data_IF_728766729391
#
_entry.id   IF_728766729391
#
_cell.length_a   1.000
_cell.length_b   1.000
_cell.length_c   1.000
_cell.angle_alpha   90.00
_cell.angle_beta   90.00
_cell.angle_gamma   90.00
#
_symmetry.space_group_name_H-M   'P 1'
#
loop_
_entity.id
_entity.type
_entity.pdbx_description
1 polymer ?
#
# COMPACT_ATOMS: atom_id res chain seq x y z
N UNK A 1 -20.58 -9.70 6.65
CA UNK A 1 -20.01 -10.82 5.33
C UNK A 1 -18.29 -10.60 5.66
N UNK A 2 -17.48 -11.76 5.38
CA UNK A 2 -16.27 -12.38 5.69
C UNK A 2 -15.26 -11.77 4.01
N UNK A 3 -14.30 -10.94 4.25
CA UNK A 3 -14.38 -10.58 2.78
C UNK A 3 -12.76 -10.87 2.84
N UNK A 4 -11.91 -11.66 2.00
CA UNK A 4 -10.50 -11.57 1.77
C UNK A 4 -9.76 -10.38 0.71
N UNK A 5 -9.04 -9.36 0.73
CA UNK A 5 -8.86 -8.81 -0.04
C UNK A 5 -7.01 -8.90 -0.27
N UNK A 6 -6.59 -9.59 -1.46
CA UNK A 6 -5.40 -9.87 -1.83
C UNK A 6 -4.67 -8.58 -2.75
N UNK A 7 -4.20 -7.64 -2.13
CA UNK A 7 -4.17 -6.18 -2.84
C UNK A 7 -2.89 -5.31 -2.65
N UNK A 8 -2.92 -4.67 -3.25
CA UNK A 8 -1.49 -3.20 -3.18
C UNK A 8 -1.56 -2.76 -1.63
N UNK A 9 -0.10 -2.73 -1.68
CA UNK A 9 0.14 -1.88 -0.29
C UNK A 9 1.08 -0.64 -0.65
N UNK A 10 1.57 0.59 -0.48
CA UNK A 10 1.73 1.20 -0.86
C UNK A 10 2.03 2.49 -0.17
N UNK A 11 3.79 2.98 -0.20
CA UNK A 11 3.84 4.48 1.02
C UNK A 11 3.67 5.24 -0.34
N UNK A 12 2.83 6.46 -0.21
CA UNK A 12 3.06 7.98 -0.93
C UNK A 12 4.04 8.61 -0.56
N UNK A 13 5.19 8.79 -1.00
CA UNK A 13 5.73 10.27 -0.91
C UNK A 13 5.82 11.23 -1.86
N UNK A 14 5.34 12.42 -1.34
CA UNK A 14 4.37 13.38 -1.50
C UNK A 14 5.14 14.55 -1.24
N UNK A 15 6.42 15.18 -2.67
CA UNK A 15 7.14 16.28 -2.31
C UNK A 15 5.98 16.97 -3.19
N UNK A 16 6.16 18.34 -2.35
CA UNK A 16 5.61 19.71 -2.95
C UNK A 16 6.94 20.15 -3.63
N UNK A 17 6.29 20.68 -5.31
CA UNK A 17 7.11 21.65 -5.89
C UNK A 17 6.59 22.61 -6.61
N UNK A 18 7.61 23.63 -6.70
CA UNK A 18 6.87 24.92 -7.91
C UNK A 18 6.64 24.01 -8.83
N UNK A 19 7.99 24.03 -10.08
CA UNK A 19 7.50 22.88 -11.04
C UNK A 19 8.27 22.04 -11.02
N UNK A 20 7.54 21.13 -11.81
CA UNK A 20 8.41 20.00 -11.92
C UNK A 20 10.04 19.69 -12.49
N UNK A 21 10.87 19.14 -11.63
CA UNK A 21 12.06 18.38 -12.02
C UNK A 21 12.64 18.39 -13.69
N UNK A 22 13.32 19.40 -13.82
CA UNK A 22 13.68 18.93 -15.57
C UNK A 22 14.72 18.01 -15.55
N UNK A 23 15.05 17.55 -16.70
CA UNK A 23 16.35 16.73 -16.63
C UNK A 23 17.58 17.73 -16.65
N UNK A 24 18.59 16.75 -15.54
CA UNK A 24 19.79 17.66 -15.42
C UNK A 24 19.52 18.93 -13.98
N UNK A 25 18.01 18.79 -13.53
CA UNK A 25 18.18 19.93 -12.47
C UNK A 25 18.40 19.24 -11.21
N UNK A 26 18.47 19.99 -10.00
CA UNK A 26 18.21 19.63 -8.89
C UNK A 26 17.71 20.88 -8.14
N UNK A 27 16.68 20.54 -7.33
CA UNK A 27 15.62 21.18 -6.65
C UNK A 27 15.58 20.70 -5.17
N UNK A 28 15.42 22.04 -3.83
CA UNK A 28 14.44 21.05 -2.99
C UNK A 28 13.35 21.40 -2.76
N UNK A 29 12.62 20.77 -2.80
CA UNK A 29 11.30 20.29 -2.87
C UNK A 29 10.84 21.18 -1.35
N UNK A 30 9.57 21.93 -1.90
CA UNK A 30 8.84 22.52 -0.75
C UNK A 30 8.75 21.79 0.76
N UNK A 31 7.98 20.80 0.50
CA UNK A 31 7.33 19.70 1.87
C UNK A 31 7.80 18.14 1.41
N UNK A 32 7.91 17.96 1.99
CA UNK A 32 7.43 16.35 2.05
C UNK A 32 6.37 15.41 2.99
N UNK A 33 5.03 15.30 2.25
CA UNK A 33 4.28 14.43 3.21
C UNK A 33 4.36 12.83 3.10
N UNK A 34 4.17 12.29 3.72
CA UNK A 34 4.35 10.13 3.45
C UNK A 34 2.67 10.16 3.92
N UNK A 35 2.06 9.05 2.60
CA UNK A 35 0.81 8.53 3.13
C UNK A 35 0.91 7.25 3.12
N UNK A 36 -0.14 6.87 3.30
CA UNK A 36 -0.49 5.02 3.07
C UNK A 36 -1.74 5.11 1.99
N UNK A 37 -1.13 4.30 0.76
CA UNK A 37 -1.58 4.20 -0.55
C UNK A 37 -1.78 2.59 -1.04
N UNK A 38 -2.46 2.91 -2.45
CA UNK A 38 -2.58 1.41 -2.73
C UNK A 38 -3.94 0.72 -3.05
N UNK A 39 -4.55 0.35 -4.10
CA UNK A 39 -5.83 0.11 -4.34
C UNK A 39 -6.41 -0.78 -3.47
N UNK A 40 -5.25 -1.64 -3.09
CA UNK A 40 -5.58 -2.43 -2.27
C UNK A 40 -5.75 -2.62 -0.57
N UNK A 41 -5.18 -1.67 0.11
CA UNK A 41 -5.10 -0.62 0.69
C UNK A 41 -6.61 0.07 0.76
N UNK A 42 -6.70 0.61 0.25
CA UNK A 42 -7.85 1.62 -0.04
C UNK A 42 -9.08 0.84 0.00
N UNK A 43 -9.68 -0.13 -0.58
CA UNK A 43 -10.75 -1.30 -0.96
C UNK A 43 -11.13 -1.97 0.73
N UNK A 44 -9.68 -2.54 1.54
CA UNK A 44 -9.68 -3.19 2.76
C UNK A 44 -10.58 -1.85 3.62
N UNK A 45 -9.92 -0.91 3.64
CA UNK A 45 -10.16 0.48 4.71
C UNK A 45 -11.86 0.42 4.50
N UNK A 46 -12.01 0.60 3.30
CA UNK A 46 -13.35 1.32 3.02
C UNK A 46 -14.18 0.12 3.12
N UNK A 47 -13.95 -1.32 2.85
CA UNK A 47 -15.23 -2.45 3.40
C UNK A 47 -14.81 -2.88 4.54
N UNK A 48 -14.32 -2.41 5.50
CA UNK A 48 -14.26 -2.63 7.03
C UNK A 48 -15.15 -1.12 7.77
N UNK A 49 -14.88 -0.38 7.13
CA UNK A 49 -15.60 0.95 7.73
C UNK A 49 -17.66 0.90 7.08
N UNK A 50 -17.51 0.01 6.32
CA UNK A 50 -18.61 -0.48 5.65
C UNK A 50 -19.31 -1.41 6.60
N UNK A 51 -18.40 -2.16 7.72
CA UNK A 51 -18.99 -2.85 8.56
C UNK A 51 -18.85 -4.62 8.43
N UNK A 52 -17.85 -4.72 7.29
CA UNK A 52 -17.42 -6.14 7.18
C UNK A 52 -16.16 -6.72 7.55
N UNK A 53 -16.36 -7.99 8.05
CA UNK A 53 -14.99 -8.30 8.21
C UNK A 53 -14.09 -8.68 7.30
N UNK A 54 -12.87 -7.98 6.89
CA UNK A 54 -12.13 -7.96 6.22
C UNK A 54 -10.73 -8.57 6.71
N UNK A 55 -10.27 -9.40 5.96
CA UNK A 55 -9.05 -9.37 5.74
C UNK A 55 -8.17 -8.88 4.36
N UNK A 56 -7.00 -8.98 5.00
CA UNK A 56 -5.86 -8.31 4.04
C UNK A 56 -4.80 -9.37 3.88
N UNK A 57 -4.50 -10.08 2.54
CA UNK A 57 -3.03 -10.43 2.47
C UNK A 57 -2.52 -9.74 1.73
N UNK A 58 -1.20 -9.62 1.72
CA UNK A 58 -0.34 -9.26 0.70
C UNK A 58 1.27 -9.48 1.77
N UNK A 59 2.02 -9.22 0.49
CA UNK A 59 3.64 -8.98 0.76
C UNK A 59 3.92 -8.10 1.15
N UNK A 60 4.66 -7.43 2.40
CA UNK A 60 4.73 -5.60 3.28
C UNK A 60 6.40 -6.36 3.56
N UNK A 61 6.96 -5.12 2.65
CA UNK A 61 8.83 -5.05 2.69
C UNK A 61 8.85 -4.17 3.63
N UNK A 62 10.33 -3.35 3.60
CA UNK A 62 10.99 -2.91 4.95
C UNK A 62 9.95 -1.06 4.02
N UNK A 63 9.97 -0.72 5.28
CA UNK A 63 9.43 1.07 4.98
C UNK A 63 7.46 1.09 4.88
N UNK A 64 7.41 -0.19 4.92
CA UNK A 64 5.79 -0.39 4.84
C UNK A 64 5.26 -0.67 6.61
N UNK A 65 5.72 0.03 7.46
CA UNK A 65 4.80 -0.41 8.54
C UNK A 65 3.39 0.42 8.90
N UNK A 66 3.98 1.41 8.84
CA UNK A 66 2.40 2.21 8.59
C UNK A 66 0.67 2.22 7.96
N UNK A 67 1.68 0.92 7.00
CA UNK A 67 0.87 0.51 6.07
C UNK A 67 -0.49 -0.80 6.75
N UNK A 68 0.63 -1.36 7.09
CA UNK A 68 0.16 -2.67 8.62
C UNK A 68 -0.89 -1.90 9.64
N UNK A 69 -0.32 -0.69 9.83
CA UNK A 69 -0.92 0.19 10.89
C UNK A 69 -1.82 0.47 10.87
N UNK A 70 -2.27 1.46 9.55
CA UNK A 70 -3.36 1.88 8.82
C UNK A 70 -4.52 1.18 8.68
N UNK A 71 -4.25 -0.18 8.22
CA UNK A 71 -5.31 -1.46 7.70
C UNK A 71 -5.84 -2.01 9.08
N UNK A 72 -4.77 -2.04 10.46
CA UNK A 72 -5.39 -3.11 11.50
C UNK A 72 -6.22 -1.79 12.55
N UNK A 73 -5.62 -0.63 12.40
CA UNK A 73 -6.30 0.59 13.06
C UNK A 73 -7.64 0.82 12.45
N UNK A 74 -7.76 0.48 11.26
CA UNK A 74 -8.98 0.35 10.82
C UNK A 74 -10.29 -0.69 11.05
N UNK A 75 -9.47 -1.44 11.48
CA UNK A 75 -10.18 -2.49 11.54
C UNK A 75 -10.27 -3.72 10.67
N UNK A 76 -8.93 -3.40 9.71
CA UNK A 76 -8.98 -4.70 9.08
C UNK A 76 -8.09 -5.71 10.20
N UNK A 77 -8.15 -7.23 9.50
CA UNK A 77 -7.23 -8.36 10.19
C UNK A 77 -6.01 -8.27 9.04
N UNK A 78 -4.92 -8.37 10.23
CA UNK A 78 -3.60 -7.99 9.21
C UNK A 78 -2.99 -9.63 9.35
N UNK A 79 -3.33 -10.74 10.09
CA UNK A 79 -2.39 -11.51 10.13
C UNK A 79 -2.05 -12.34 9.16
N UNK A 80 -2.87 -12.76 8.02
CA UNK A 80 -2.11 -13.16 6.70
C UNK A 80 -1.36 -11.87 5.87
N UNK A 81 -0.78 -11.07 6.48
CA UNK A 81 0.21 -10.11 5.59
C UNK A 81 1.43 -10.96 5.73
N UNK A 82 2.42 -10.93 4.56
CA UNK A 82 3.73 -11.89 5.03
C UNK A 82 5.08 -10.76 4.96
N UNK A 83 5.82 -10.60 6.33
CA UNK A 83 6.69 -9.87 6.19
C UNK A 83 7.76 -9.97 4.90
N UNK A 84 8.71 -9.07 4.55
CA UNK A 84 9.96 -9.18 3.46
C UNK A 84 10.87 -8.18 3.95
N UNK A 85 12.13 -8.69 3.33
CA UNK A 85 12.99 -7.71 3.38
C UNK A 85 13.31 -6.98 2.79
N UNK A 86 12.52 -6.98 1.43
CA UNK A 86 12.84 -6.38 0.30
C UNK A 86 11.91 -5.28 0.24
N UNK A 87 12.03 -4.39 -0.77
CA UNK A 87 11.57 -2.88 -0.60
C UNK A 87 10.22 -2.69 -0.75
N UNK A 88 9.30 -2.17 0.43
CA UNK A 88 7.81 -2.25 0.00
C UNK A 88 7.59 -1.06 -1.03
N UNK A 89 6.49 -1.81 -1.89
CA UNK A 89 5.73 -0.92 -3.02
C UNK A 89 6.07 0.48 -2.47
N UNK A 90 6.02 1.74 -3.36
CA UNK A 90 6.19 2.82 -2.55
C UNK A 90 6.06 3.65 -4.04
N UNK A 91 5.66 4.95 -4.10
CA UNK A 91 5.43 6.15 -5.27
C UNK A 91 5.88 7.22 -4.91
N UNK A 92 6.79 7.78 -5.69
CA UNK A 92 7.38 9.46 -5.19
C UNK A 92 6.88 10.44 -6.62
N UNK A 93 5.83 11.04 -5.82
CA UNK A 93 5.07 11.81 -6.06
C UNK A 93 5.51 13.53 -6.11
N UNK A 94 5.70 14.21 -7.37
CA UNK A 94 5.47 15.74 -7.31
C UNK A 94 4.10 16.42 -7.62
N UNK A 95 4.10 17.40 -6.85
CA UNK A 95 2.73 18.37 -7.00
C UNK A 95 3.22 19.46 -7.51
N UNK A 96 3.16 20.07 -8.23
CA UNK A 96 3.69 21.59 -8.73
C UNK A 96 2.39 22.65 -8.27
N UNK A 97 2.98 23.64 -7.98
CA UNK A 97 1.72 25.10 -7.86
C UNK A 97 0.75 24.64 -8.41
N UNK A 98 0.38 24.27 -9.35
CA UNK A 98 -0.92 23.87 -9.91
C UNK A 98 -2.05 22.93 -9.22
N UNK A 99 -1.51 22.18 -8.54
CA UNK A 99 -1.81 20.72 -8.08
C UNK A 99 -1.63 19.94 -9.34
N UNK A 100 -1.06 19.93 -10.02
CA UNK A 100 -0.82 18.89 -11.04
C UNK A 100 0.01 18.01 -10.37
N UNK A 101 -0.19 16.81 -10.92
CA UNK A 101 1.04 15.08 -10.55
C UNK A 101 1.46 14.58 -11.45
N UNK A 102 3.15 14.03 -11.34
CA UNK A 102 3.25 12.81 -11.89
C UNK A 102 4.19 12.38 -11.26
N UNK A 103 4.01 10.86 -11.09
CA UNK A 103 3.74 9.94 -10.42
C UNK A 103 4.79 8.81 -11.04
N UNK A 104 5.97 8.32 -10.15
CA UNK A 104 6.81 7.37 -10.07
C UNK A 104 6.55 6.13 -9.56
N UNK A 105 6.25 4.96 -9.94
CA UNK A 105 6.16 3.57 -9.24
C UNK A 105 7.05 2.66 -8.86
N UNK A 106 7.26 2.47 -7.79
CA UNK A 106 7.80 1.43 -7.70
C UNK A 106 7.08 0.15 -7.62
N UNK A 107 7.34 -1.36 -8.03
CA UNK A 107 6.09 -2.45 -7.69
C UNK A 107 6.57 -2.81 -6.14
N UNK A 108 7.69 -3.04 -6.32
CA UNK A 108 8.42 -3.47 -4.60
C UNK A 108 7.73 -4.57 -4.83
N UNK A 109 7.40 -5.37 -2.80
CA UNK A 109 7.23 -6.41 -2.56
C UNK A 109 5.43 -6.61 -3.31
N UNK A 110 4.98 -5.51 -3.85
CA UNK A 110 3.38 -5.72 -4.55
C UNK A 110 3.89 -6.61 -5.46
N UNK A 111 4.91 -7.01 -5.95
CA UNK A 111 4.96 -7.94 -7.23
C UNK A 111 6.00 -9.54 -6.83
N UNK A 112 5.66 -9.30 -5.77
CA UNK A 112 6.23 -10.90 -5.10
C UNK A 112 5.65 -11.76 -4.28
N UNK A 113 4.65 -11.91 -4.59
CA UNK A 113 3.39 -12.78 -4.55
C UNK A 113 3.75 -14.00 -5.17
N UNK A 114 4.04 -15.23 -4.82
CA UNK A 114 3.66 -16.21 -5.22
C UNK A 114 2.77 -16.65 -4.76
N UNK A 115 2.72 -18.15 -6.16
CA UNK A 115 1.28 -18.81 -6.04
C UNK A 115 1.44 -20.19 -5.00
N UNK A 116 2.35 -20.01 -4.17
CA UNK A 116 2.29 -20.76 -2.68
C UNK A 116 2.18 -19.97 -1.80
N UNK A 117 2.11 -18.65 -1.47
CA UNK A 117 1.84 -17.77 -0.88
C UNK A 117 0.20 -17.65 -0.74
N UNK A 118 -0.35 -17.58 -2.03
CA UNK A 118 -1.91 -17.29 -2.81
C UNK A 118 -2.59 -18.56 -1.63
N UNK A 119 -2.39 -19.33 -2.35
CA UNK A 119 -2.61 -21.10 -2.27
C UNK A 119 -2.87 -20.89 -0.49
N UNK A 120 -1.68 -20.81 0.65
CA UNK A 120 -1.68 -20.85 1.60
C UNK A 120 -2.76 -19.99 2.13
N UNK A 121 -3.03 -18.54 1.86
CA UNK A 121 -3.78 -17.51 2.22
C UNK A 121 -5.28 -18.06 1.94
N UNK A 122 -5.23 -18.38 0.76
CA UNK A 122 -6.48 -19.28 0.20
C UNK A 122 -7.27 -20.42 1.04
N UNK A 123 -6.47 -21.05 1.54
CA UNK A 123 -6.30 -22.52 2.10
C UNK A 123 -7.10 -21.84 3.82
N UNK A 124 -6.04 -21.22 4.61
CA UNK A 124 -6.35 -20.76 5.66
C UNK A 124 -7.79 -19.45 5.77
N UNK A 125 -8.16 -19.18 4.69
CA UNK A 125 -8.96 -18.30 4.97
C UNK A 125 -10.54 -18.99 4.69
N UNK A 126 -10.73 -19.87 3.71
CA UNK A 126 -11.95 -21.11 3.37
C UNK A 126 -11.81 -21.73 4.82
N UNK A 127 -10.92 -21.93 5.50
CA UNK A 127 -10.99 -23.09 6.68
C UNK A 127 -11.39 -22.28 7.69
N UNK A 128 -11.48 -21.10 7.88
CA UNK A 128 -11.73 -20.27 8.48
C UNK A 128 -13.31 -19.47 8.59
N UNK A 129 -14.14 -20.09 7.48
CA UNK A 129 -15.76 -20.17 8.00
C UNK A 129 -15.91 -19.06 6.54
N UNK A 130 -15.56 -19.78 5.38
CA UNK A 130 -16.89 -19.05 4.44
C UNK A 130 -17.74 -19.85 4.18
#
# INVERSE_FOLDING_TARGET
MKILNLGSLNVDYVYKVDKFLLPGETKSSLSLNTYCGGKGLNQSIAAAKAGNEVYHAAVLGKGGEMLKTALSESGVNVDMIQPSDETCGHAIIQVDEKGQNCILLYGGTNRTLTKEYIDDVLDKFGNNGL
#
